data_IF_326455781678
#
_entry.id   IF_326455781678
#
_cell.length_a   1.000
_cell.length_b   1.000
_cell.length_c   1.000
_cell.angle_alpha   90.00
_cell.angle_beta   90.00
_cell.angle_gamma   90.00
#
_symmetry.space_group_name_H-M   'P 1'
#
loop_
_entity.id
_entity.type
_entity.pdbx_description
1 polymer ?
#
# COMPACT_ATOMS: atom_id res chain seq x y z
N UNK A 1 14.00 22.94 9.58
CA UNK A 1 12.84 22.43 8.23
C UNK A 1 13.31 20.98 9.40
N UNK A 2 12.14 20.53 9.54
CA UNK A 2 11.69 18.95 10.32
C UNK A 2 12.09 18.10 9.01
N UNK A 3 13.20 17.31 8.67
CA UNK A 3 12.76 16.03 7.91
C UNK A 3 12.93 15.00 9.34
N UNK A 4 11.59 14.74 9.93
CA UNK A 4 11.41 13.42 10.26
C UNK A 4 11.10 12.60 9.49
N UNK A 5 11.46 11.29 9.29
CA UNK A 5 11.69 10.15 8.61
C UNK A 5 10.26 9.59 9.31
N UNK A 6 9.31 9.23 9.05
CA UNK A 6 8.20 8.77 8.78
C UNK A 6 8.17 7.46 9.99
N UNK A 7 7.62 7.15 11.30
CA UNK A 7 7.88 6.14 12.15
C UNK A 7 8.28 4.89 12.01
N UNK A 8 7.39 4.65 11.16
CA UNK A 8 7.12 3.14 10.07
C UNK A 8 7.93 2.77 8.72
N UNK A 9 9.15 3.68 8.71
CA UNK A 9 9.69 3.30 7.38
C UNK A 9 10.33 2.09 7.37
N UNK A 10 10.27 0.87 8.46
CA UNK A 10 11.43 -0.05 8.61
C UNK A 10 9.76 -1.37 8.66
N UNK A 11 8.73 -0.62 9.26
CA UNK A 11 7.87 -1.83 9.79
C UNK A 11 7.02 -2.58 8.05
N UNK A 12 7.23 -3.75 8.48
CA UNK A 12 6.79 -4.59 7.55
C UNK A 12 5.19 -4.66 7.22
N UNK A 13 4.94 -4.58 6.13
CA UNK A 13 2.65 -4.37 5.93
C UNK A 13 2.67 -5.35 6.18
N UNK A 14 1.18 -5.71 7.25
CA UNK A 14 0.46 -7.13 7.72
C UNK A 14 -0.32 -7.04 6.05
N UNK A 15 -1.04 -8.27 6.11
CA UNK A 15 -1.53 -9.06 5.44
C UNK A 15 -3.11 -8.04 4.90
N UNK A 16 -3.74 -7.70 6.49
CA UNK A 16 -4.38 -6.48 6.80
C UNK A 16 -4.16 -5.34 5.85
N UNK A 17 -3.12 -4.77 6.03
CA UNK A 17 -3.01 -3.25 5.55
C UNK A 17 -2.39 -3.28 3.76
N UNK A 18 -2.01 -4.51 3.87
CA UNK A 18 -1.65 -5.41 1.97
C UNK A 18 -3.25 -4.82 1.38
N UNK A 19 -4.01 -5.85 2.01
CA UNK A 19 -5.36 -6.09 1.82
C UNK A 19 -6.33 -4.46 1.27
N UNK A 20 -5.95 -3.78 2.44
CA UNK A 20 -6.40 -3.02 2.52
C UNK A 20 -6.30 -1.37 1.25
N UNK A 21 -4.60 -1.52 0.99
CA UNK A 21 -3.96 -0.87 -0.03
C UNK A 21 -4.69 -1.24 -1.23
N UNK A 22 -5.21 -2.86 -1.50
CA UNK A 22 -5.35 -3.73 -2.82
C UNK A 22 -6.71 -3.21 -2.79
N UNK A 23 -7.57 -3.05 -2.34
CA UNK A 23 -8.86 -2.45 -1.95
C UNK A 23 -9.10 -0.83 -2.56
N UNK A 24 -8.29 -0.39 -1.75
CA UNK A 24 -8.29 1.25 -2.28
C UNK A 24 -7.99 1.24 -3.67
N UNK A 25 -6.86 0.58 -3.70
CA UNK A 25 -6.43 0.75 -5.42
C UNK A 25 -7.32 0.46 -6.09
N UNK A 26 -7.80 -0.87 -5.94
CA UNK A 26 -8.89 -0.87 -6.87
C UNK A 26 -10.45 -0.48 -7.30
N UNK A 27 -10.35 0.54 -6.71
CA UNK A 27 -11.71 1.38 -6.20
C UNK A 27 -11.44 2.84 -6.51
N UNK A 28 -9.87 3.21 -8.09
CA UNK A 28 -9.74 3.90 -8.47
C UNK A 28 -9.27 5.02 -8.16
N UNK A 29 -8.79 5.09 -6.52
CA UNK A 29 -8.36 6.58 -6.21
C UNK A 29 -6.79 6.42 -6.53
N UNK A 30 -7.12 8.02 -6.27
CA UNK A 30 -5.38 8.91 -6.86
C UNK A 30 -4.98 8.35 -4.91
N UNK A 31 -3.34 8.58 -4.75
CA UNK A 31 -2.63 7.81 -4.22
C UNK A 31 -2.15 9.05 -2.49
N UNK A 32 -2.67 9.68 -3.28
CA UNK A 32 -3.12 10.95 -1.79
C UNK A 32 -4.36 10.69 -1.19
N UNK A 33 -5.43 10.11 -1.71
CA UNK A 33 -7.07 9.76 -1.05
C UNK A 33 -6.46 8.31 -0.65
N UNK A 34 -5.83 7.51 -1.58
CA UNK A 34 -5.22 6.60 -1.00
C UNK A 34 -4.37 6.66 0.70
N UNK A 35 -3.47 7.60 0.35
CA UNK A 35 -2.80 7.56 1.83
C UNK A 35 -3.65 8.44 2.65
N UNK A 36 -4.56 9.14 2.37
CA UNK A 36 -5.42 9.81 3.41
C UNK A 36 -6.57 8.60 4.39
N UNK A 37 -7.11 7.74 3.12
CA UNK A 37 -8.06 6.30 3.70
C UNK A 37 -7.47 5.32 4.88
N UNK A 38 -6.40 5.45 4.11
CA UNK A 38 -5.44 4.68 4.40
C UNK A 38 -4.97 4.51 6.26
N UNK A 39 -4.61 6.28 6.03
CA UNK A 39 -3.52 6.82 7.06
C UNK A 39 -4.56 7.07 8.14
N UNK A 40 -6.14 6.75 7.85
CA UNK A 40 -7.46 6.80 8.74
C UNK A 40 -7.98 5.71 9.45
N UNK A 41 -7.11 4.35 8.80
CA UNK A 41 -7.32 2.97 8.79
C UNK A 41 -6.17 2.14 9.75
N UNK A 42 -5.34 2.88 9.66
CA UNK A 42 -3.64 2.36 10.53
C UNK A 42 -3.43 3.57 12.16
N UNK A 43 -2.97 2.95 12.88
CA UNK A 43 -2.34 4.16 13.76
C UNK A 43 -1.39 4.48 13.19
N UNK A 44 -1.04 5.90 14.01
CA UNK A 44 -0.22 6.79 13.27
C UNK A 44 1.26 6.44 13.43
N UNK A 45 1.41 5.42 14.00
CA UNK A 45 3.18 5.31 13.77
C UNK A 45 3.28 3.70 12.73
N UNK A 46 2.34 3.37 11.93
CA UNK A 46 1.94 2.56 11.09
C UNK A 46 1.43 3.85 9.91
N UNK A 47 1.75 4.88 9.77
CA UNK A 47 1.40 5.62 8.54
C UNK A 47 2.24 5.60 7.58
N UNK A 48 1.56 5.88 6.62
CA UNK A 48 2.46 5.92 5.30
C UNK A 48 2.24 6.87 4.28
N UNK A 49 3.53 7.21 3.55
CA UNK A 49 3.27 8.61 2.40
C UNK A 49 2.87 7.79 1.24
N UNK A 50 1.76 8.78 0.32
CA UNK A 50 1.51 8.05 -0.43
C UNK A 50 2.75 7.26 -1.64
N UNK A 51 3.71 7.89 -1.59
CA UNK A 51 4.72 6.98 -2.12
C UNK A 51 5.40 6.23 -1.47
N UNK A 52 4.86 5.63 -0.32
CA UNK A 52 5.50 4.54 0.35
C UNK A 52 4.56 3.46 -0.49
N UNK A 53 3.15 3.93 -0.31
CA UNK A 53 1.81 3.37 -0.71
C UNK A 53 2.28 3.10 -2.23
N UNK A 54 2.12 3.43 -3.45
CA UNK A 54 2.99 3.39 -4.22
C UNK A 54 4.45 2.22 -4.49
N UNK A 55 5.05 2.40 -3.99
CA UNK A 55 6.13 1.73 -3.87
C UNK A 55 6.07 0.39 -3.59
N UNK A 56 4.90 0.02 -2.37
CA UNK A 56 4.71 -1.03 -1.99
C UNK A 56 3.52 -1.68 -2.76
N UNK A 57 2.40 -0.99 -3.55
CA UNK A 57 1.70 -1.70 -4.87
C UNK A 57 2.31 -2.18 -6.02
N UNK A 58 3.65 -1.84 -6.35
CA UNK A 58 4.42 -1.80 -7.46
C UNK A 58 5.04 -3.69 -7.07
N UNK A 59 5.17 -3.49 -5.77
CA UNK A 59 5.92 -4.99 -5.25
C UNK A 59 5.21 -5.73 -5.02
N UNK A 60 4.08 -5.80 -4.81
CA UNK A 60 3.17 -6.47 -4.74
C UNK A 60 2.39 -6.84 -5.76
N UNK A 61 2.25 -6.32 -6.91
CA UNK A 61 1.31 -6.09 -8.14
C UNK A 61 3.42 -6.97 -9.79
N UNK A 62 4.40 -6.67 -8.45
CA UNK A 62 5.40 -7.63 -9.54
C UNK A 62 5.10 -8.92 -8.62
N UNK A 63 4.99 -9.24 -7.63
CA UNK A 63 5.16 -10.94 -6.63
C UNK A 63 3.50 -11.24 -7.60
N UNK A 64 2.36 -10.61 -7.30
CA UNK A 64 1.43 -11.16 -8.22
C UNK A 64 1.72 -12.12 -9.97
N UNK A 65 2.31 -10.86 -10.48
CA UNK A 65 3.11 -11.20 -11.97
C UNK A 65 3.92 -12.34 -11.61
N UNK A 66 4.59 -12.40 -11.10
CA UNK A 66 5.91 -13.12 -10.89
C UNK A 66 5.53 -14.91 -10.30
N UNK A 67 4.04 -15.07 -9.35
CA UNK A 67 3.70 -15.97 -8.81
C UNK A 67 2.71 -16.66 -10.18
N UNK A 68 3.50 -16.94 -11.18
CA UNK A 68 2.31 -17.28 -12.66
C UNK A 68 1.97 -18.79 -12.16
N UNK A 69 1.31 -19.50 -11.31
CA UNK A 69 0.28 -20.14 -11.19
C UNK A 69 -1.15 -19.78 -10.82
N UNK A 70 -1.62 -18.46 -10.83
CA UNK A 70 -2.52 -17.90 -10.98
C UNK A 70 -3.13 -17.00 -12.24
N UNK A 71 -3.45 -17.87 -13.18
CA UNK A 71 -3.78 -17.78 -14.13
C UNK A 71 -4.97 -16.97 -13.69
N UNK A 72 -6.35 -16.50 -14.28
CA UNK A 72 -7.56 -15.80 -14.08
C UNK A 72 -7.69 -14.56 -12.66
N UNK A 73 -7.30 -13.91 -13.70
CA UNK A 73 -8.46 -12.31 -13.86
C UNK A 73 -7.61 -10.97 -14.17
N UNK A 74 -7.80 -10.94 -14.99
CA UNK A 74 -7.63 -9.79 -16.26
C UNK A 74 -8.84 -10.16 -17.36
N UNK A 75 -10.48 -10.69 -17.27
CA UNK A 75 -11.19 -10.02 -18.40
C UNK A 75 -11.45 -8.25 -18.17
#
# INVERSE_FOLDING_TARGET
MDDTPAPGHNKQYTDEEEQLLTVLKLSGLSWREIETEYNKSVPTDRQRTASALENKWRQLFRQFTNDSTTQFMLC
#
